data_IF_141559151232
#
_entry.id   IF_141559151232
#
_cell.length_a   1.000
_cell.length_b   1.000
_cell.length_c   1.000
_cell.angle_alpha   90.00
_cell.angle_beta   90.00
_cell.angle_gamma   90.00
#
_symmetry.space_group_name_H-M   'P 1'
#
loop_
_entity.id
_entity.type
_entity.pdbx_description
1 polymer ?
#
# COMPACT_ATOMS: atom_id res chain seq x y z
N UNK A 1 11.66 -10.94 9.77
CA UNK A 1 10.69 -11.03 8.77
C UNK A 1 11.17 -12.15 7.94
N UNK A 2 9.58 -12.93 7.22
CA UNK A 2 10.06 -13.56 5.92
C UNK A 2 9.72 -12.60 4.93
N UNK A 3 10.02 -13.34 3.96
CA UNK A 3 9.77 -12.94 2.17
C UNK A 3 9.25 -14.15 1.55
N UNK A 4 8.52 -14.32 0.47
CA UNK A 4 8.37 -15.04 -1.06
C UNK A 4 8.24 -13.90 -1.81
N UNK A 5 8.98 -14.13 -3.16
CA UNK A 5 8.53 -13.51 -4.24
C UNK A 5 8.08 -14.75 -5.63
N UNK A 6 6.84 -14.32 -6.04
CA UNK A 6 6.25 -14.97 -6.53
C UNK A 6 7.02 -14.52 -8.64
N UNK A 7 5.95 -15.26 -9.25
CA UNK A 7 6.39 -14.53 -10.40
C UNK A 7 5.13 -14.65 -11.55
N UNK A 8 4.04 -15.28 -10.80
CA UNK A 8 2.71 -15.38 -11.29
C UNK A 8 1.96 -15.10 -10.33
N UNK A 9 0.78 -14.78 -11.15
CA UNK A 9 -0.59 -14.11 -9.80
C UNK A 9 -1.14 -15.82 -9.19
N UNK A 10 -1.17 -16.89 -9.70
CA UNK A 10 -1.32 -17.63 -9.33
C UNK A 10 -0.46 -18.70 -8.26
N UNK A 11 0.35 -18.12 -7.74
CA UNK A 11 1.50 -18.58 -7.30
C UNK A 11 1.35 -17.68 -5.58
N UNK A 12 0.63 -17.06 -6.16
CA UNK A 12 0.04 -15.92 -4.58
C UNK A 12 -0.28 -16.66 -3.37
N UNK A 13 -1.28 -17.44 -3.80
CA UNK A 13 -2.18 -18.37 -2.41
C UNK A 13 -0.42 -19.41 -2.00
N UNK A 14 0.11 -19.83 -2.59
CA UNK A 14 0.98 -20.79 -2.11
C UNK A 14 2.04 -20.46 -1.57
N UNK A 15 2.22 -18.76 -1.84
CA UNK A 15 3.80 -18.22 -1.36
C UNK A 15 3.15 -17.95 0.06
N UNK A 16 2.06 -16.83 0.32
CA UNK A 16 1.66 -16.85 1.51
C UNK A 16 1.68 -17.74 2.35
N UNK A 17 1.03 -19.14 2.29
CA UNK A 17 1.27 -20.62 3.19
C UNK A 17 2.57 -20.40 3.30
N UNK A 18 3.35 -20.90 2.01
CA UNK A 18 5.18 -20.76 2.69
C UNK A 18 5.45 -19.81 3.60
N UNK A 19 5.09 -18.69 4.28
CA UNK A 19 4.93 -17.90 4.89
C UNK A 19 5.13 -18.77 6.08
N UNK A 20 3.88 -19.83 6.33
CA UNK A 20 4.17 -20.05 7.72
C UNK A 20 2.75 -19.10 8.80
N UNK A 21 3.80 -19.69 10.10
CA UNK A 21 2.76 -18.27 10.88
C UNK A 21 3.52 -17.42 10.92
N UNK A 22 2.81 -16.25 10.73
CA UNK A 22 3.37 -14.84 10.53
C UNK A 22 1.74 -14.05 11.41
N UNK A 23 2.21 -12.92 12.10
CA UNK A 23 1.85 -12.40 12.90
C UNK A 23 0.72 -11.21 11.71
N UNK A 24 1.67 -10.73 10.33
CA UNK A 24 0.80 -10.07 9.78
C UNK A 24 1.83 -10.16 8.30
N UNK A 25 0.65 -9.96 6.86
CA UNK A 25 1.55 -9.81 5.51
C UNK A 25 1.52 -8.28 5.75
N UNK A 26 2.52 -8.05 4.84
CA UNK A 26 3.14 -6.37 4.35
C UNK A 26 2.82 -7.04 2.68
N UNK A 27 2.59 -5.89 1.85
CA UNK A 27 2.20 -5.93 0.48
C UNK A 27 2.79 -4.95 -0.39
N UNK A 28 3.82 -5.02 -0.54
CA UNK A 28 4.35 -3.62 -1.33
C UNK A 28 3.81 -3.59 -2.58
N UNK A 29 3.93 -2.35 -3.05
CA UNK A 29 3.40 -1.81 -4.84
C UNK A 29 4.26 -2.30 -6.25
N UNK A 30 3.72 -3.78 -5.53
CA UNK A 30 3.96 -4.53 -6.99
C UNK A 30 2.75 -4.99 -7.89
N UNK A 31 2.87 -4.30 -8.96
CA UNK A 31 1.15 -4.75 -10.07
C UNK A 31 0.53 -5.88 -10.57
N UNK A 32 2.12 -6.88 -10.40
CA UNK A 32 1.20 -8.34 -10.27
C UNK A 32 0.37 -9.03 -9.27
N UNK A 33 1.38 -8.54 -8.18
CA UNK A 33 0.68 -8.70 -6.80
C UNK A 33 -0.29 -8.35 -6.46
N UNK A 34 -0.93 -6.62 -6.69
CA UNK A 34 -1.96 -5.98 -6.92
C UNK A 34 -3.16 -6.52 -7.38
N UNK A 35 -2.39 -7.14 -8.69
CA UNK A 35 -4.10 -7.91 -9.92
C UNK A 35 -4.17 -8.98 -9.27
N UNK A 36 -3.69 -9.87 -8.23
CA UNK A 36 -3.99 -11.00 -7.79
C UNK A 36 -4.00 -10.95 -6.44
N UNK A 37 -4.39 -9.54 -5.43
CA UNK A 37 -4.47 -9.40 -4.50
C UNK A 37 -6.28 -10.30 -3.64
N UNK A 38 -7.01 -10.65 -4.20
CA UNK A 38 -8.29 -11.02 -3.75
C UNK A 38 -7.92 -11.96 -2.94
N UNK A 39 -6.92 -13.04 -4.30
CA UNK A 39 -5.95 -14.35 -3.74
C UNK A 39 -5.50 -14.37 -2.95
N UNK A 40 -5.15 -13.59 -2.48
CA UNK A 40 -3.82 -13.39 -1.03
C UNK A 40 -4.92 -13.19 -0.42
N UNK A 41 -5.72 -12.33 -0.74
CA UNK A 41 -6.83 -11.83 1.31
C UNK A 41 -7.65 -12.97 1.38
N UNK A 42 -7.98 -13.72 0.59
CA UNK A 42 -8.63 -15.04 0.65
C UNK A 42 -8.05 -16.06 1.86
N UNK A 43 -6.57 -15.88 1.82
CA UNK A 43 -5.52 -17.07 2.99
C UNK A 43 -5.98 -16.01 3.49
N UNK A 44 -5.58 -15.29 4.07
CA UNK A 44 -5.46 -14.33 4.37
C UNK A 44 -6.42 -14.12 5.70
N UNK A 45 -8.06 -13.94 5.12
CA UNK A 45 -9.10 -13.83 5.98
C UNK A 45 -8.65 -15.13 6.73
N UNK A 46 -9.07 -16.51 5.81
CA UNK A 46 -9.18 -17.92 5.78
C UNK A 46 -8.12 -18.47 7.04
N UNK A 47 -6.87 -17.58 7.53
CA UNK A 47 -5.86 -17.75 8.44
C UNK A 47 -5.70 -16.12 9.29
N UNK A 48 -7.14 -15.58 9.74
CA UNK A 48 -7.13 -14.17 10.32
C UNK A 48 -5.87 -13.37 10.36
N UNK A 49 -5.26 -13.26 9.72
CA UNK A 49 -3.52 -12.62 9.46
C UNK A 49 -4.30 -11.02 8.43
N UNK A 50 -3.52 -10.29 9.45
CA UNK A 50 -3.58 -8.81 9.04
C UNK A 50 -3.20 -8.62 7.58
N UNK A 51 -3.65 -7.61 6.63
CA UNK A 51 -2.98 -7.23 5.47
C UNK A 51 -2.74 -5.94 5.76
N UNK A 52 -1.46 -5.50 5.35
CA UNK A 52 -1.63 -3.91 5.12
C UNK A 52 -0.61 -4.05 3.69
N UNK A 53 -0.60 -2.70 3.25
CA UNK A 53 -0.62 -2.80 1.85
C UNK A 53 0.55 -1.56 2.06
N UNK A 54 0.71 -0.91 0.63
CA UNK A 54 1.49 -0.11 0.31
C UNK A 54 0.69 1.05 -0.41
N UNK A 55 -0.21 0.50 -1.21
CA UNK A 55 -1.44 1.60 -1.91
C UNK A 55 -2.90 1.50 -1.77
N UNK A 56 -3.56 2.02 -2.09
CA UNK A 56 -5.60 2.52 -1.88
C UNK A 56 -5.61 0.79 -2.25
N UNK A 57 -5.42 0.90 -3.85
CA UNK A 57 -5.82 -0.36 -4.60
C UNK A 57 -5.93 -1.22 -4.20
N UNK A 58 -4.76 -1.71 -3.28
CA UNK A 58 -4.75 -3.07 -2.52
C UNK A 58 -5.79 -3.07 -1.31
N UNK A 59 -5.94 -1.90 -0.82
CA UNK A 59 -7.13 -1.84 0.65
C UNK A 59 -8.31 -1.79 0.00
N UNK A 60 -8.83 -1.36 -1.23
CA UNK A 60 -10.33 -1.50 -2.08
C UNK A 60 -9.95 -2.84 -2.54
N UNK A 61 -8.85 -3.92 -2.74
CA UNK A 61 -8.86 -5.31 -2.54
C UNK A 61 -9.06 -6.07 -1.74
N UNK A 62 -9.37 -5.42 -0.98
CA UNK A 62 -9.45 -6.41 0.98
C UNK A 62 -8.07 -6.25 1.56
N UNK A 63 -7.15 -5.28 1.51
CA UNK A 63 -6.55 -5.25 2.61
C UNK A 63 -6.78 -4.06 3.45
N UNK A 64 -6.07 -4.56 4.91
CA UNK A 64 -6.99 -3.82 6.16
C UNK A 64 -6.56 -2.25 5.66
N UNK A 65 -5.47 -1.89 5.81
CA UNK A 65 -5.25 -0.59 5.74
C UNK A 65 -3.88 -0.61 4.65
N UNK A 66 -3.78 1.21 4.34
CA UNK A 66 -2.54 1.34 4.18
C UNK A 66 -1.94 3.09 4.50
N UNK A 67 -0.50 2.98 4.77
CA UNK A 67 -0.53 4.87 4.41
C UNK A 67 0.19 5.35 3.48
N UNK A 68 -0.38 5.45 2.25
CA UNK A 68 -0.20 5.30 1.03
C UNK A 68 0.03 6.84 0.61
N UNK A 69 0.36 6.80 -0.66
CA UNK A 69 1.12 8.36 -1.31
C UNK A 69 -0.22 8.82 -2.09
N UNK A 70 -0.55 10.51 -2.10
CA UNK A 70 -1.62 10.68 -2.89
C UNK A 70 -0.89 11.34 -4.34
N UNK A 71 -1.31 10.28 -4.95
CA UNK A 71 -0.80 10.52 -6.49
C UNK A 71 -1.04 11.96 -7.00
N UNK A 72 -2.04 12.68 -6.98
CA UNK A 72 -2.36 14.31 -7.12
C UNK A 72 -1.92 15.19 -7.16
N UNK A 73 -1.30 14.72 -5.63
CA UNK A 73 -0.38 16.13 -4.64
C UNK A 73 1.29 15.48 -5.28
N UNK A 74 1.31 13.97 -5.51
CA UNK A 74 2.83 14.47 -5.91
C UNK A 74 2.64 14.46 -7.25
N UNK A 75 1.54 14.61 -8.33
CA UNK A 75 1.66 14.90 -9.59
C UNK A 75 1.79 16.57 -9.63
N UNK A 76 1.35 17.01 -8.55
CA UNK A 76 1.19 18.59 -8.37
C UNK A 76 2.75 19.23 -8.33
N UNK A 77 3.17 17.97 -7.17
CA UNK A 77 4.32 18.58 -6.58
C UNK A 77 5.86 18.90 -7.54
N UNK A 78 5.55 17.60 -8.23
CA UNK A 78 6.33 17.17 -9.61
C UNK A 78 5.95 18.50 -10.81
N UNK A 79 4.85 18.86 -10.76
CA UNK A 79 4.84 20.26 -11.77
C UNK A 79 5.62 21.08 -11.24
N UNK A 80 5.27 21.55 -10.34
CA UNK A 80 6.27 22.81 -9.47
C UNK A 80 7.44 22.39 -9.22
N UNK A 81 7.88 21.16 -9.38
CA UNK A 81 9.31 20.77 -9.62
C UNK A 81 9.92 21.05 -11.14
N UNK A 82 9.16 20.60 -11.93
CA UNK A 82 9.49 20.98 -13.71
C UNK A 82 9.45 22.70 -14.05
N UNK A 83 8.27 23.83 -13.27
CA UNK A 83 8.00 25.04 -13.60
C UNK A 83 9.60 25.59 -13.12
N UNK A 84 10.41 25.41 -11.44
CA UNK A 84 11.62 25.48 -11.01
C UNK A 84 12.51 25.58 -12.07
N UNK A 85 12.70 24.15 -12.96
CA UNK A 85 13.71 24.11 -13.87
C UNK A 85 13.39 24.77 -15.09
N UNK A 86 12.31 24.80 -15.82
CA UNK A 86 11.71 25.33 -16.89
C UNK A 86 11.82 26.59 -16.95
N UNK A 87 11.14 27.31 -15.89
CA UNK A 87 11.14 28.79 -16.19
C UNK A 87 11.69 29.35 -15.39
N UNK A 88 12.04 29.31 -14.01
CA UNK A 88 12.82 30.01 -13.30
C UNK A 88 14.70 29.53 -13.40
N UNK A 89 15.07 28.69 -14.29
CA UNK A 89 16.42 28.28 -14.89
C UNK A 89 17.02 27.48 -13.48
N UNK A 90 16.37 26.79 -12.69
CA UNK A 90 17.13 25.84 -11.70
C UNK A 90 18.08 25.28 -12.80
N UNK A 91 18.90 24.39 -12.27
CA UNK A 91 19.86 23.34 -12.80
C UNK A 91 19.72 22.06 -12.13
N UNK A 92 19.15 21.38 -13.17
CA UNK A 92 18.61 19.64 -12.72
C UNK A 92 19.57 19.08 -11.77
N UNK A 93 20.94 19.44 -12.36
CA UNK A 93 21.88 18.68 -11.80
C UNK A 93 22.24 18.96 -10.19
N UNK A 94 21.91 20.48 -9.86
CA UNK A 94 21.65 20.95 -8.61
C UNK A 94 20.48 20.57 -7.67
N UNK A 95 19.03 20.39 -8.29
CA UNK A 95 17.63 20.11 -8.12
C UNK A 95 17.26 18.81 -7.35
N UNK A 96 17.60 18.83 -5.71
CA UNK A 96 17.34 17.35 -5.34
C UNK A 96 16.37 16.38 -5.61
N UNK A 97 16.70 15.61 -5.71
CA UNK A 97 15.21 14.51 -5.25
C UNK A 97 14.37 14.91 -4.26
N UNK A 98 12.52 15.02 -4.82
CA UNK A 98 12.17 14.83 -3.72
C UNK A 98 11.27 13.88 -3.46
N UNK A 99 10.40 13.47 -2.27
CA UNK A 99 9.84 12.26 -2.22
C UNK A 99 8.33 12.73 -1.94
N UNK A 100 7.25 12.46 -1.67
CA UNK A 100 6.14 12.45 -1.46
C UNK A 100 5.73 13.35 0.36
N UNK A 101 5.49 14.78 -0.14
CA UNK A 101 5.41 15.67 1.29
C UNK A 101 3.86 15.13 2.03
N UNK A 102 2.86 14.77 1.24
CA UNK A 102 1.70 13.95 2.09
C UNK A 102 1.59 12.59 1.85
N UNK A 103 0.53 12.20 2.39
CA UNK A 103 0.05 10.65 2.54
C UNK A 103 -1.10 10.66 3.60
N UNK A 104 -1.92 9.54 2.55
CA UNK A 104 -3.56 9.12 2.56
C UNK A 104 -3.38 8.02 3.62
N UNK A 105 -3.80 8.40 4.25
CA UNK A 105 -4.22 6.87 5.59
C UNK A 105 -5.85 6.48 4.89
N UNK A 106 -5.77 4.92 4.50
CA UNK A 106 -7.15 4.02 3.86
C UNK A 106 -7.06 3.22 4.81
N UNK A 107 -8.39 2.46 5.33
CA UNK A 107 -8.91 1.32 5.90
C UNK A 107 -10.07 0.96 5.50
N UNK A 108 -10.15 -0.03 5.12
CA UNK A 108 -10.99 -0.80 4.27
C UNK A 108 -11.85 -1.71 6.24
N UNK A 109 -12.87 -1.40 6.67
CA UNK A 109 -13.54 -1.75 7.85
C UNK A 109 -13.72 -3.16 8.06
N UNK A 110 -14.45 -3.74 6.66
CA UNK A 110 -14.56 -5.08 6.66
C UNK A 110 -13.47 -5.99 6.61
N UNK A 111 -12.38 -5.81 6.17
CA UNK A 111 -11.26 -6.05 6.07
C UNK A 111 -10.58 -6.26 7.63
N UNK A 112 -10.72 -5.30 8.15
CA UNK A 112 -10.34 -5.27 9.76
C UNK A 112 -11.27 -6.04 10.43
N UNK A 113 -12.41 -6.08 10.28
CA UNK A 113 -13.44 -7.41 10.74
C UNK A 113 -12.84 -8.55 10.82
N UNK A 114 -12.56 -8.66 9.64
CA UNK A 114 -12.33 -10.57 9.00
C UNK A 114 -10.57 -10.91 9.62
N UNK A 115 -10.13 -9.74 9.46
CA UNK A 115 -8.78 -9.96 9.99
C UNK A 115 -8.02 -10.09 11.33
N UNK A 116 -9.51 -9.43 11.92
CA UNK A 116 -9.22 -9.39 13.56
C UNK A 116 -8.47 -7.97 13.77
N UNK A 117 -8.29 -7.16 13.35
CA UNK A 117 -7.34 -6.20 13.51
C UNK A 117 -8.16 -5.36 14.44
N UNK A 118 -7.49 -4.57 16.08
CA UNK A 118 -8.04 -3.31 16.45
C UNK A 118 -7.53 -2.03 16.12
N UNK A 119 -8.26 -1.48 15.37
CA UNK A 119 -7.90 -0.11 15.02
C UNK A 119 -7.32 0.84 15.68
N UNK A 120 -6.51 1.68 16.52
CA UNK A 120 -6.27 2.64 17.29
C UNK A 120 -7.12 3.86 17.02
N UNK A 121 -7.68 4.97 17.99
CA UNK A 121 -8.75 6.09 17.75
C UNK A 121 -7.87 7.05 16.51
N UNK A 122 -6.61 6.84 16.95
CA UNK A 122 -5.69 8.10 16.53
C UNK A 122 -5.49 7.61 14.84
N UNK A 123 -5.87 6.75 14.52
CA UNK A 123 -5.76 6.24 13.52
C UNK A 123 -6.88 6.23 12.29
N UNK A 124 -7.95 6.20 13.09
CA UNK A 124 -9.11 5.93 12.64
C UNK A 124 -9.60 7.92 12.08
N UNK A 125 -9.53 8.84 13.31
CA UNK A 125 -9.63 9.89 12.84
C UNK A 125 -8.73 10.80 11.90
N UNK A 126 -7.88 9.72 11.13
CA UNK A 126 -6.96 10.74 10.36
C UNK A 126 -7.75 9.62 8.75
N UNK A 127 -7.92 8.28 8.74
CA UNK A 127 -8.07 7.38 8.11
C UNK A 127 -9.64 7.78 6.75
N UNK A 128 -9.50 8.01 5.99
CA UNK A 128 -10.52 7.80 4.74
C UNK A 128 -10.83 6.11 5.02
N UNK A 129 -11.95 6.02 5.53
CA UNK A 129 -12.72 4.99 5.69
C UNK A 129 -13.52 4.20 4.00
N UNK A 130 -13.34 2.86 3.98
CA UNK A 130 -13.91 2.14 2.38
C UNK A 130 -15.01 1.08 3.24
#
# INVERSE_FOLDING_TARGET
>A
MKSQTVTSVTEIPQAVEALGDVDALYVPTDNMVVSGISSLIKVANDKTIPVIAADSGAVEGGAAATIGIDYEELGRQTGEMALRILQDGADPAETAVETASEYTYVINEDAVKAQGIEVPQEILDKAETL
#
